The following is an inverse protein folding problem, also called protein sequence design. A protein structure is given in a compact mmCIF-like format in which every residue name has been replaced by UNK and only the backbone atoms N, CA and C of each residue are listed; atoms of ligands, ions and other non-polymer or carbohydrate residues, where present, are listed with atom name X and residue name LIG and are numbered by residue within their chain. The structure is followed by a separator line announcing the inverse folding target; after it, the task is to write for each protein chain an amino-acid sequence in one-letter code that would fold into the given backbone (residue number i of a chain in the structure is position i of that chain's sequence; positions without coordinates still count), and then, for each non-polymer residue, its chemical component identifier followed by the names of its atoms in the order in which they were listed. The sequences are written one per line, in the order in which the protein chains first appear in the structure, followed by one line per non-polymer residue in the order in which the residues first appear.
data_IF_582796668916
#
_entry.id   IF_582796668916
#
_cell.length_a   1.000
_cell.length_b   1.000
_cell.length_c   1.000
_cell.angle_alpha   90.00
_cell.angle_beta   90.00
_cell.angle_gamma   90.00
#
_symmetry.space_group_name_H-M   'P 1'
#
loop_
_entity.id
_entity.type
_entity.pdbx_description
1 polymer ?
#
# COMPACT_ATOMS: atom_id res chain seq x y z
N UNK A 1 2.12 -2.65 -27.79
CA UNK A 1 1.39 -1.68 -26.68
C UNK A 1 -0.10 -1.84 -26.67
N UNK A 2 -0.73 -3.01 -26.23
CA UNK A 2 -2.18 -3.11 -26.00
C UNK A 2 -2.89 -2.39 -24.95
N UNK A 3 -3.67 -1.56 -25.68
CA UNK A 3 -4.79 -1.00 -24.72
C UNK A 3 -5.88 -1.20 -23.95
N UNK A 4 -5.91 -2.46 -24.43
CA UNK A 4 -7.09 -3.36 -23.98
C UNK A 4 -7.29 -3.75 -22.33
N UNK A 5 -6.23 -3.48 -21.93
CA UNK A 5 -6.11 -3.89 -20.19
C UNK A 5 -6.16 -3.02 -19.07
N UNK A 6 -5.88 -1.49 -19.88
CA UNK A 6 -6.22 -0.57 -19.09
C UNK A 6 -8.01 -0.41 -18.35
N UNK A 7 -8.18 -0.91 -19.96
CA UNK A 7 -10.17 -0.22 -20.00
C UNK A 7 -11.25 -1.44 -19.24
N UNK A 8 -10.32 -2.49 -18.60
CA UNK A 8 -10.69 -3.69 -17.63
C UNK A 8 -11.15 -2.83 -16.17
N UNK A 9 -9.66 -2.45 -16.07
CA UNK A 9 -9.33 -1.62 -14.57
C UNK A 9 -10.20 -0.88 -14.10
N UNK A 10 -10.95 0.26 -14.91
CA UNK A 10 -11.85 1.34 -14.73
C UNK A 10 -13.27 0.52 -14.50
N UNK A 11 -13.60 -0.45 -15.18
CA UNK A 11 -14.96 -1.11 -15.61
C UNK A 11 -14.89 -1.82 -14.10
N UNK A 12 -14.10 -2.61 -13.70
CA UNK A 12 -14.19 -3.14 -12.11
C UNK A 12 -13.88 -2.68 -11.11
N UNK A 13 -13.75 -1.03 -11.06
CA UNK A 13 -13.63 -0.12 -10.11
C UNK A 13 -14.85 0.39 -9.91
N UNK A 14 -16.13 0.64 -11.08
CA UNK A 14 -16.93 0.89 -11.12
C UNK A 14 -18.52 0.10 -10.65
N UNK A 15 -18.00 -1.41 -10.55
CA UNK A 15 -19.10 -2.52 -10.62
C UNK A 15 -18.98 -2.74 -9.18
N UNK A 16 -18.78 -1.90 -8.40
CA UNK A 16 -18.34 -3.18 -6.67
C UNK A 16 -19.59 -2.66 -6.07
N UNK A 17 -19.97 -4.03 -5.80
CA UNK A 17 -21.41 -3.99 -4.84
C UNK A 17 -21.58 -3.35 -3.43
N UNK A 18 -22.26 -2.58 -3.34
CA UNK A 18 -22.36 -1.68 -1.70
C UNK A 18 -22.73 -2.83 -1.11
N UNK A 19 -22.07 -3.57 -0.31
CA UNK A 19 -22.10 -4.39 0.81
C UNK A 19 -22.14 -3.77 1.97
N UNK A 20 -22.95 -3.93 2.57
CA UNK A 20 -23.37 -2.70 4.10
C UNK A 20 -22.32 -3.70 5.25
N UNK A 21 -22.13 -2.64 5.45
CA UNK A 21 -20.69 -2.88 6.99
C UNK A 21 -19.18 -3.39 6.33
N UNK A 22 -18.56 -2.96 4.88
CA UNK A 22 -17.09 -3.63 4.93
C UNK A 22 -16.19 -2.35 5.78
N UNK A 23 -15.92 -3.26 6.35
CA UNK A 23 -14.64 -2.31 7.10
C UNK A 23 -13.37 -2.25 6.16
N UNK A 24 -12.71 -0.83 6.67
CA UNK A 24 -11.60 -0.47 5.98
C UNK A 24 -10.81 -1.02 4.86
N UNK A 25 -10.25 -2.11 6.16
CA UNK A 25 -9.29 -2.90 6.16
C UNK A 25 -9.33 -4.11 5.28
N UNK A 26 -10.80 -4.35 5.64
CA UNK A 26 -11.22 -5.84 4.43
C UNK A 26 -11.37 -5.16 3.34
N UNK A 27 -11.89 -4.12 2.71
CA UNK A 27 -11.70 -3.63 1.67
C UNK A 27 -10.26 -3.15 1.13
N UNK A 28 -9.35 -3.27 1.75
CA UNK A 28 -8.01 -2.94 1.03
C UNK A 28 -7.04 -4.48 1.16
N UNK A 29 -7.99 -5.51 2.09
CA UNK A 29 -7.77 -7.02 1.53
C UNK A 29 -7.99 -7.45 0.16
N UNK A 30 -9.27 -7.13 0.60
CA UNK A 30 -9.78 -8.23 -0.87
C UNK A 30 -9.27 -7.32 -2.13
N UNK A 31 -8.85 -6.16 -2.26
CA UNK A 31 -8.25 -5.50 -2.98
C UNK A 31 -6.68 -6.25 -3.49
N UNK A 32 -6.16 -5.86 -2.50
CA UNK A 32 -4.92 -6.48 -2.72
C UNK A 32 -4.79 -7.98 -3.23
N UNK A 33 -6.21 -8.71 -2.34
CA UNK A 33 -5.93 -10.29 -3.11
C UNK A 33 -6.62 -10.07 -4.67
N UNK A 34 -7.31 -9.70 -4.67
CA UNK A 34 -8.07 -9.21 -6.19
C UNK A 34 -6.30 -9.28 -7.24
N UNK A 35 -5.79 -8.36 -7.25
CA UNK A 35 -4.76 -7.81 -7.93
C UNK A 35 -3.50 -8.76 -7.68
N UNK A 36 -3.08 -9.14 -6.52
CA UNK A 36 -2.14 -10.46 -6.21
C UNK A 36 -2.75 -11.96 -7.17
N UNK A 37 -3.61 -12.09 -7.17
CA UNK A 37 -4.72 -13.41 -7.90
C UNK A 37 -4.36 -13.09 -9.79
N UNK A 38 -4.07 -12.03 -10.14
CA UNK A 38 -3.70 -11.02 -11.37
C UNK A 38 -2.41 -11.53 -11.53
N UNK A 39 -1.64 -11.61 -10.76
CA UNK A 39 -0.14 -11.26 -10.97
C UNK A 39 0.20 -12.67 -12.18
N UNK A 40 0.81 -12.57 -12.96
CA UNK A 40 1.47 -13.40 -13.61
C UNK A 40 2.75 -14.57 -12.49
N UNK A 41 2.86 -15.74 -12.95
CA UNK A 41 4.17 -15.99 -12.22
C UNK A 41 5.13 -15.30 -12.21
N UNK A 42 6.31 -15.59 -11.26
CA UNK A 42 7.69 -15.10 -11.27
C UNK A 42 8.25 -13.62 -11.23
N UNK A 43 9.07 -13.20 -11.26
CA UNK A 43 9.75 -12.11 -11.01
C UNK A 43 8.74 -10.78 -11.58
N UNK A 44 8.90 -10.83 -12.69
CA UNK A 44 8.05 -9.77 -13.71
C UNK A 44 6.58 -9.86 -13.25
N UNK A 45 5.93 -10.58 -12.83
CA UNK A 45 4.48 -10.48 -12.24
C UNK A 45 4.41 -9.64 -10.93
N UNK A 46 5.50 -10.26 -9.97
CA UNK A 46 5.64 -9.88 -8.68
C UNK A 46 6.14 -8.50 -8.74
N UNK A 47 6.92 -7.94 -10.05
CA UNK A 47 7.41 -6.15 -9.93
C UNK A 47 5.77 -5.63 -10.12
N UNK A 48 5.38 -6.63 -11.47
CA UNK A 48 3.96 -5.69 -12.01
C UNK A 48 2.74 -5.68 -10.51
N UNK A 49 2.71 -6.15 -9.60
CA UNK A 49 1.75 -6.48 -8.75
C UNK A 49 2.17 -4.81 -7.47
N UNK A 50 3.37 -5.40 -7.33
CA UNK A 50 4.21 -4.23 -6.73
C UNK A 50 3.93 -2.40 -7.45
N UNK A 51 4.30 -2.65 -8.40
CA UNK A 51 4.04 -1.65 -8.93
C UNK A 51 2.49 -1.47 -9.36
N UNK A 52 1.28 -1.83 -9.36
CA UNK A 52 -0.19 -1.50 -9.40
C UNK A 52 -0.74 -0.85 -8.37
N UNK A 53 -0.32 -2.07 -7.21
CA UNK A 53 -0.53 -1.42 -6.38
C UNK A 53 0.05 0.02 -5.50
N UNK A 54 1.40 0.18 -5.75
CA UNK A 54 1.91 1.06 -5.47
C UNK A 54 1.02 2.32 -6.29
N UNK A 55 0.50 2.74 -7.56
CA UNK A 55 0.11 3.14 -8.22
C UNK A 55 -1.31 3.73 -7.80
N UNK A 56 -1.88 2.43 -7.47
CA UNK A 56 -3.69 2.68 -7.00
C UNK A 56 -3.94 3.22 -5.57
N UNK A 57 -3.03 2.38 -4.87
CA UNK A 57 -2.96 2.85 -3.17
C UNK A 57 -2.38 4.30 -2.59
N UNK A 58 -1.02 3.87 -3.21
CA UNK A 58 0.10 4.98 -3.16
C UNK A 58 0.32 6.56 -3.59
N UNK A 59 -0.34 6.01 -5.34
CA UNK A 59 -0.31 7.40 -5.77
C UNK A 59 1.31 7.12 -6.33
N UNK A 60 2.12 5.87 -6.56
CA UNK A 60 3.31 5.83 -6.93
C UNK A 60 3.42 6.15 -8.48
N UNK A 61 3.59 6.99 -9.25
CA UNK A 61 3.62 6.80 -11.08
C UNK A 61 5.11 6.87 -11.07
N UNK A 62 5.65 5.56 -11.96
CA UNK A 62 7.33 5.59 -12.40
C UNK A 62 7.68 6.42 -13.43
N UNK A 63 6.51 7.48 -14.73
CA UNK A 63 6.82 7.80 -15.30
C UNK A 63 7.05 9.33 -14.49
N UNK A 64 7.01 9.83 -13.30
CA UNK A 64 7.65 10.77 -12.72
C UNK A 64 8.77 10.66 -11.75
N UNK A 65 9.30 9.25 -11.46
CA UNK A 65 11.00 9.40 -11.79
C UNK A 65 11.67 9.80 -11.84
N UNK A 66 11.67 10.83 -12.86
CA UNK A 66 13.00 12.16 -13.04
C UNK A 66 12.45 12.92 -13.13
N UNK A 67 11.38 13.62 -12.76
CA UNK A 67 10.99 14.43 -12.43
C UNK A 67 10.60 14.60 -10.72
N UNK A 68 11.68 14.77 -10.00
CA UNK A 68 11.85 14.50 -8.92
C UNK A 68 10.64 15.18 -7.80
N UNK A 69 10.32 16.89 -8.21
CA UNK A 69 9.58 17.62 -7.11
C UNK A 69 8.44 17.45 -7.70
N UNK A 70 7.84 16.84 -9.07
CA UNK A 70 6.49 16.18 -9.49
C UNK A 70 6.41 15.19 -8.45
N UNK A 71 7.28 13.95 -8.55
CA UNK A 71 7.57 12.62 -7.55
C UNK A 71 7.19 12.88 -6.12
N UNK A 72 7.39 13.76 -5.74
CA UNK A 72 7.79 14.49 -4.15
C UNK A 72 6.22 14.97 -4.15
N UNK A 73 5.54 15.78 -4.80
CA UNK A 73 3.98 16.33 -4.79
C UNK A 73 3.34 15.11 -4.72
N UNK A 74 3.33 14.14 -5.82
CA UNK A 74 1.98 12.99 -6.05
C UNK A 74 2.59 11.98 -4.98
N UNK A 75 3.57 12.02 -4.24
CA UNK A 75 3.87 11.22 -2.99
C UNK A 75 3.07 11.54 -1.95
N UNK A 76 2.99 13.39 -1.75
CA UNK A 76 2.03 13.94 -0.88
C UNK A 76 0.50 13.68 -0.67
N UNK A 77 0.41 13.61 -2.43
CA UNK A 77 -1.14 13.91 -2.84
C UNK A 77 -2.14 12.59 -2.72
N UNK A 78 -3.31 12.42 -2.57
CA UNK A 78 -4.27 11.73 -2.23
C UNK A 78 -4.44 10.71 -3.44
N UNK A 79 -4.48 9.29 -2.51
CA UNK A 79 -4.33 8.08 -3.82
C UNK A 79 -5.91 7.71 -4.48
N UNK A 80 -5.46 7.23 -5.55
CA UNK A 80 -6.59 7.39 -6.40
C UNK A 80 -7.78 6.31 -5.82
N UNK A 81 -7.24 5.38 -4.56
CA UNK A 81 -8.18 4.22 -4.27
C UNK A 81 -7.89 4.87 -2.69
N UNK A 82 -9.25 4.82 -1.59
CA UNK A 82 -8.90 5.11 -0.14
C UNK A 82 -9.83 4.40 0.65
N UNK A 83 -9.19 3.69 1.20
CA UNK A 83 -9.88 2.67 2.10
C UNK A 83 -10.56 3.02 3.54
N UNK A 84 -9.93 4.23 4.44
CA UNK A 84 -10.53 4.54 5.19
C UNK A 84 -9.81 3.95 6.16
N UNK A 85 -9.60 3.94 7.27
CA UNK A 85 -9.06 3.99 8.92
C UNK A 85 -9.70 2.51 9.38
N UNK A 86 -11.09 2.51 8.89
CA UNK A 86 -11.67 1.66 9.69
C UNK A 86 -11.07 0.36 9.83
N UNK A 87 -11.09 -0.57 11.07
CA UNK A 87 -10.27 -1.79 10.87
C UNK A 87 -8.77 -1.56 10.90
N UNK A 88 -8.23 -1.00 10.85
CA UNK A 88 -6.88 -0.87 10.93
C UNK A 88 -6.26 -0.92 12.03
N UNK A 89 -5.31 -1.49 12.93
CA UNK A 89 -4.77 -1.49 14.22
C UNK A 89 -4.32 0.22 14.90
N UNK A 90 -5.23 0.97 15.79
CA UNK A 90 -5.08 2.25 15.92
C UNK A 90 -3.34 2.70 16.53
N UNK A 91 -2.69 1.51 16.42
CA UNK A 91 -1.13 1.75 16.78
C UNK A 91 -0.21 1.87 15.53
N UNK A 92 -1.03 1.89 14.50
CA UNK A 92 -0.38 2.08 13.29
C UNK A 92 -0.85 2.87 12.32
N UNK A 93 -1.87 3.75 12.81
CA UNK A 93 -2.54 4.64 12.07
C UNK A 93 -2.84 5.94 12.97
N UNK A 94 -2.43 7.03 12.09
CA UNK A 94 -2.97 8.35 12.70
C UNK A 94 -3.31 8.85 11.31
N UNK A 95 -3.46 8.32 10.52
CA UNK A 95 -3.80 9.21 8.98
C UNK A 95 -5.26 9.10 8.56
N UNK A 96 -5.78 9.57 7.19
CA UNK A 96 -6.70 9.19 6.85
C UNK A 96 -7.02 8.06 5.62
N UNK A 97 -5.76 7.89 5.65
CA UNK A 97 -5.79 6.92 4.25
C UNK A 97 -4.35 5.97 4.50
N UNK A 98 -4.42 4.64 5.80
CA UNK A 98 -3.21 4.01 5.77
C UNK A 98 -2.97 2.81 5.48
N UNK A 99 -3.99 2.83 3.98
CA UNK A 99 -3.15 1.93 3.34
C UNK A 99 -2.31 2.51 2.27
N UNK A 100 -2.07 4.16 2.03
CA UNK A 100 -1.04 4.81 1.07
C UNK A 100 0.30 4.52 1.50
N UNK A 101 0.45 4.83 3.25
CA UNK A 101 1.92 4.80 3.49
C UNK A 101 2.44 3.68 4.04
N UNK A 102 1.35 2.78 4.40
CA UNK A 102 1.81 1.61 4.47
C UNK A 102 2.45 0.47 2.72
N UNK A 103 1.62 0.94 1.53
CA UNK A 103 2.09 0.52 0.24
C UNK A 103 3.13 1.41 -0.17
N UNK A 104 3.07 2.30 0.10
CA UNK A 104 4.48 3.06 -0.24
C UNK A 104 5.65 2.55 0.34
N UNK A 105 5.56 1.80 1.58
CA UNK A 105 6.53 1.12 2.28
C UNK A 105 6.75 -0.53 1.84
N UNK A 106 5.62 -0.49 1.31
CA UNK A 106 6.05 -1.98 0.43
C UNK A 106 6.87 -2.13 -0.58
N UNK A 107 6.42 -0.78 -1.40
CA UNK A 107 6.90 -0.29 -2.64
C UNK A 107 8.45 -0.60 -2.41
N UNK A 108 8.98 0.37 -1.66
CA UNK A 108 10.44 0.69 -1.02
C UNK A 108 11.26 -0.54 -0.72
N UNK A 109 10.07 -1.77 -0.09
CA UNK A 109 11.05 -2.63 0.86
C UNK A 109 10.72 -4.04 -0.36
N UNK A 110 10.23 -3.90 -1.28
CA UNK A 110 10.25 -4.72 -2.43
C UNK A 110 11.49 -4.33 -2.93
N UNK A 111 11.48 -2.87 -3.73
CA UNK A 111 13.08 -2.20 -4.54
C UNK A 111 14.37 -2.42 -4.13
N UNK A 112 14.08 -1.77 -2.90
CA UNK A 112 15.10 -1.88 -1.87
C UNK A 112 16.02 -2.61 -1.30
N UNK A 113 17.13 -2.79 -0.78
CA UNK A 113 17.40 -3.53 0.26
C UNK A 113 17.53 -2.96 2.03
N UNK A 114 16.80 -3.80 2.79
CA UNK A 114 16.47 -2.81 4.63
C UNK A 114 16.92 -1.92 4.55
N UNK A 115 18.62 -1.71 4.77
CA UNK A 115 18.93 -0.51 5.09
C UNK A 115 18.74 0.70 4.72
N UNK A 116 18.98 0.44 3.11
CA UNK A 116 18.21 1.93 2.17
C UNK A 116 16.82 1.80 2.53
N UNK A 117 16.29 1.15 2.52
CA UNK A 117 14.58 1.41 3.07
C UNK A 117 14.30 2.19 4.04
N UNK A 118 15.57 1.60 5.15
CA UNK A 118 15.16 2.23 6.68
C UNK A 118 15.54 3.32 6.76
N UNK A 119 16.75 3.95 5.87
CA UNK A 119 16.93 5.65 5.64
C UNK A 119 16.07 5.96 5.11
N UNK A 120 15.19 5.47 3.46
CA UNK A 120 14.22 6.36 3.25
C UNK A 120 13.13 6.47 3.94
N UNK A 121 12.88 5.16 4.81
CA UNK A 121 11.54 5.46 5.71
C UNK A 121 12.10 6.76 6.82
N UNK A 122 13.11 6.85 7.29
CA UNK A 122 13.58 8.01 8.67
C UNK A 122 13.30 9.39 7.97
N UNK A 123 14.21 9.44 6.34
CA UNK A 123 14.37 10.44 5.87
C UNK A 123 12.82 11.12 5.54
N UNK A 124 11.76 10.26 5.15
CA UNK A 124 10.49 10.42 5.08
C UNK A 124 9.76 10.92 6.19
N UNK A 125 10.21 10.47 7.40
CA UNK A 125 9.69 10.95 8.70
C UNK A 125 9.99 12.83 9.18
N UNK A 126 11.38 12.83 8.79
CA UNK A 126 11.79 14.05 8.71
C UNK A 126 11.53 14.84 8.06
N UNK A 127 11.00 14.38 6.64
CA UNK A 127 10.86 15.31 5.92
C UNK A 127 8.98 15.46 6.14
N UNK A 128 8.07 15.02 6.82
CA UNK A 128 6.65 15.18 7.31
C UNK A 128 6.76 15.66 8.27
N UNK A 129 7.65 15.45 9.26
CA UNK A 129 8.00 16.83 10.72
C UNK A 129 8.05 17.99 10.34
N UNK A 130 8.84 18.54 9.23
CA UNK A 130 8.73 19.57 8.52
C UNK A 130 7.68 20.04 8.67
N UNK A 131 7.53 19.20 6.90
CA UNK A 131 5.81 19.57 6.41
C UNK A 131 4.55 19.54 7.61
N UNK A 132 4.76 18.82 8.39
CA UNK A 132 3.57 19.10 9.36
C UNK A 132 3.99 20.12 10.73
N UNK A 133 4.46 20.82 11.06
CA UNK A 133 5.23 22.03 11.92
C UNK A 133 5.41 21.29 12.88
N UNK A 134 6.18 20.28 12.84
CA UNK A 134 7.03 19.84 14.13
C UNK A 134 6.35 18.53 14.85
N UNK A 135 5.42 17.76 13.98
CA UNK A 135 4.74 16.52 14.58
C UNK A 135 5.58 15.41 14.17
N UNK A 136 5.56 14.84 15.03
CA UNK A 136 6.53 13.26 14.46
C UNK A 136 5.81 12.08 14.88
N UNK A 137 5.32 11.51 13.62
CA UNK A 137 4.41 9.94 13.71
C UNK A 137 5.11 8.62 14.11
N UNK A 138 4.92 8.45 15.45
CA UNK A 138 5.59 6.83 15.95
C UNK A 138 4.64 5.91 14.75
N UNK A 139 4.02 6.62 14.19
CA UNK A 139 2.90 5.28 14.79
C UNK A 139 3.01 5.32 12.30
N UNK A 140 3.31 6.11 11.48
CA UNK A 140 3.39 6.18 10.47
C UNK A 140 5.03 5.90 10.45
N UNK A 141 6.15 5.76 11.06
CA UNK A 141 7.09 4.73 11.26
C UNK A 141 6.84 3.19 11.75
N UNK A 142 6.20 3.05 12.45
CA UNK A 142 5.50 1.71 12.80
C UNK A 142 5.12 0.66 11.34
N UNK A 143 4.05 1.55 10.98
CA UNK A 143 3.66 1.31 9.80
C UNK A 143 4.29 1.08 8.60
N UNK A 144 5.43 2.00 8.26
CA UNK A 144 6.16 1.91 7.44
C UNK A 144 7.25 0.99 7.61
N UNK A 145 7.79 0.46 9.00
CA UNK A 145 8.48 -0.96 9.17
C UNK A 145 7.95 -2.07 8.71
N UNK A 146 6.49 -2.11 8.68
CA UNK A 146 5.51 -3.05 8.66
C UNK A 146 5.79 -3.55 6.83
N UNK A 147 5.29 -2.31 6.43
CA UNK A 147 5.61 -2.17 5.16
C UNK A 147 6.94 -2.50 4.25
N UNK A 148 7.54 -2.27 5.51
CA UNK A 148 9.25 -2.84 4.50
C UNK A 148 9.68 -3.99 4.45
N UNK A 149 8.88 -4.91 5.61
CA UNK A 149 9.24 -6.13 6.03
C UNK A 149 8.40 -6.91 4.94
N UNK A 150 7.02 -5.92 4.82
CA UNK A 150 6.14 -6.80 3.77
C UNK A 150 6.79 -7.17 2.39
N UNK A 151 7.39 -5.20 2.17
CA UNK A 151 7.41 -5.68 0.58
C UNK A 151 8.85 -6.68 0.06
N UNK A 152 9.62 -6.58 1.43
CA UNK A 152 10.95 -7.86 1.52
C UNK A 152 10.36 -9.67 1.07
N UNK A 153 9.21 -9.09 1.86
CA UNK A 153 8.53 -10.66 1.90
C UNK A 153 8.32 -11.00 0.59
N UNK A 154 7.26 -9.98 -0.05
CA UNK A 154 6.48 -10.10 -1.54
C UNK A 154 7.81 -10.67 -2.40
N UNK A 155 8.71 -9.57 -2.29
CA UNK A 155 9.96 -9.67 -3.26
C UNK A 155 10.71 -10.94 -3.19
N UNK A 156 10.46 -12.44 -2.24
CA UNK A 156 11.33 -13.19 -1.91
C UNK A 156 9.97 -14.58 -2.53
N UNK A 157 8.75 -14.08 -1.71
CA UNK A 157 7.94 -15.52 -1.87
C UNK A 157 6.24 -15.05 -3.23
N UNK A 158 6.45 -14.02 -3.46
CA UNK A 158 5.25 -13.57 -4.54
C UNK A 158 4.43 -12.82 -3.68
N UNK A 159 3.14 -12.16 -4.29
CA UNK A 159 2.36 -11.17 -4.35
C UNK A 159 1.61 -11.74 -3.29
N UNK A 160 0.73 -13.34 -3.55
CA UNK A 160 0.19 -13.68 -3.06
C UNK A 160 0.23 -14.05 -1.35
N UNK A 161 1.34 -13.67 -0.67
CA UNK A 161 1.52 -13.80 0.66
C UNK A 161 0.99 -12.17 1.44
N UNK A 162 0.81 -11.25 0.53
CA UNK A 162 0.42 -10.07 1.31
C UNK A 162 -0.79 -9.82 1.69
N UNK A 163 -1.50 -10.11 1.30
CA UNK A 163 -3.06 -10.32 2.15
C UNK A 163 -3.23 -11.13 3.60
N UNK A 164 -2.48 -12.01 3.47
CA UNK A 164 -2.74 -12.85 4.62
C UNK A 164 -1.80 -11.80 6.03
N UNK A 165 -0.11 -10.83 5.21
CA UNK A 165 0.53 -9.90 6.22
C UNK A 165 -0.14 -9.22 6.46
N UNK A 166 -0.89 -8.37 5.55
CA UNK A 166 -2.35 -7.13 5.94
C UNK A 166 -3.28 -7.99 7.02
N UNK A 167 -3.92 -8.56 6.97
CA UNK A 167 -4.60 -9.12 7.82
C UNK A 167 -4.13 -9.32 9.24
N UNK A 168 -2.96 -10.08 9.07
CA UNK A 168 -2.45 -10.50 10.60
C UNK A 168 -1.58 -9.31 11.29
N UNK A 169 -1.33 -8.48 10.07
CA UNK A 169 -0.38 -7.10 10.97
C UNK A 169 -1.05 -5.61 11.28
N UNK A 170 -2.16 -5.57 9.91
CA UNK A 170 -2.51 -4.05 9.95
C UNK A 170 -3.79 -4.08 10.67
N UNK A 171 -4.68 -5.65 10.92
CA UNK A 171 -6.00 -5.36 11.55
C UNK A 171 -6.02 -5.06 13.03
N UNK A 172 -7.39 -4.16 13.41
CA UNK A 172 -6.71 -4.19 14.92
C UNK A 172 -7.67 -5.83 15.10
N UNK A 173 -6.43 -6.22 16.04
CA UNK A 173 -6.69 -7.71 16.47
C UNK A 173 -8.04 -7.97 17.24
N UNK A 174 -8.83 -7.12 17.94
CA UNK A 174 -9.57 -6.69 18.66
C UNK A 174 -11.38 -6.77 18.09
N UNK A 175 -10.68 -6.81 16.66
CA UNK A 175 -12.14 -6.45 15.43
C UNK A 175 -11.57 -7.45 14.07
N UNK A 176 -11.25 -9.10 14.21
CA UNK A 176 -10.46 -9.85 13.52
C UNK A 176 -11.23 -9.85 12.28
N UNK A 177 -10.90 -9.59 10.81
CA UNK A 177 -11.17 -9.55 9.46
C UNK A 177 -11.72 -11.17 9.47
N UNK A 178 -13.46 -10.69 9.13
CA UNK A 178 -15.01 -11.68 8.92
C UNK A 178 -13.63 -13.15 8.11
N UNK A 179 -13.69 -13.92 8.72
CA UNK A 179 -13.46 -14.99 7.50
C UNK A 179 -14.12 -15.24 6.57
N UNK A 180 -14.16 -15.44 5.24
CA UNK A 180 -14.80 -15.43 4.13
C UNK A 180 -14.84 -17.13 4.18
N UNK A 181 -15.81 -17.96 4.77
CA UNK A 181 -16.32 -19.38 4.72
C UNK A 181 -16.91 -19.28 3.28
#
# INVERSE_FOLDING_TARGET
MDWSFYFISLLDALTMPHHSSTNGIDTFIEYVGRVAGRAPAGWNGTAWFVLQIGEDCANIRTADFWNPLTFWRQMASAPPLRFGTDGFDPRLVDDANPARHYTAFVFVGFWLPQLPGLMLLVMWEIAGFFRYGGIWSQKDLACGLVGLRHGHAVRRFGPTVLPAFIAAELADTRFPPKSST
#
